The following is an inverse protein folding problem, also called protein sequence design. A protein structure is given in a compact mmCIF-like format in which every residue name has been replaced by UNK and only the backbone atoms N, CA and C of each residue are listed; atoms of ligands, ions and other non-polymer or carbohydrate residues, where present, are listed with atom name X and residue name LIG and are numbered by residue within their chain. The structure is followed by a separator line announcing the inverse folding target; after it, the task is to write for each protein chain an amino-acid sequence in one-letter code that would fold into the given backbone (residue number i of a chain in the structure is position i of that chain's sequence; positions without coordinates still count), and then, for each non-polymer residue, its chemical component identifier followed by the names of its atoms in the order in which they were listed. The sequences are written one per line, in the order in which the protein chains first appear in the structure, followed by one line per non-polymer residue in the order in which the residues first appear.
data_IF_744839226040
#
_entry.id   IF_744839226040
#
_cell.length_a   1.000
_cell.length_b   1.000
_cell.length_c   1.000
_cell.angle_alpha   90.00
_cell.angle_beta   90.00
_cell.angle_gamma   90.00
#
_symmetry.space_group_name_H-M   'P 1'
#
loop_
_entity.id
_entity.type
_entity.pdbx_description
1 polymer ?
#
# COMPACT_ATOMS: atom_id res chain seq x y z
N UNK A 1 -34.66 28.13 6.73
CA UNK A 1 -34.18 27.21 8.14
C UNK A 1 -33.70 26.36 8.60
N UNK A 2 -32.50 25.96 8.97
CA UNK A 2 -32.11 24.74 10.01
C UNK A 2 -32.06 23.65 8.63
N UNK A 3 -30.72 22.46 8.97
CA UNK A 3 -30.18 22.19 9.81
C UNK A 3 -28.53 21.93 9.69
N UNK A 4 -27.84 22.60 10.77
CA UNK A 4 -26.60 22.11 10.72
C UNK A 4 -26.18 20.98 11.41
N UNK A 5 -25.72 20.04 10.91
CA UNK A 5 -24.91 19.24 12.27
C UNK A 5 -24.06 18.11 11.93
N UNK A 6 -22.82 19.31 12.61
CA UNK A 6 -21.44 19.03 12.32
C UNK A 6 -20.91 18.97 13.45
N UNK A 7 -21.81 19.17 14.48
CA UNK A 7 -21.60 19.57 16.52
C UNK A 7 -21.92 18.14 17.10
N UNK A 8 -20.83 17.64 17.36
CA UNK A 8 -21.23 16.35 19.40
C UNK A 8 -20.74 15.19 18.77
N UNK A 9 -20.14 14.84 17.75
CA UNK A 9 -19.69 13.00 17.72
C UNK A 9 -18.96 12.43 18.84
N UNK A 10 -18.90 11.70 19.32
CA UNK A 10 -17.99 11.58 20.25
C UNK A 10 -16.99 10.36 19.87
N UNK A 11 -15.55 10.06 20.03
CA UNK A 11 -14.46 9.26 18.96
C UNK A 11 -14.75 7.98 18.75
N UNK A 12 -15.67 6.78 19.82
CA UNK A 12 -15.95 5.65 19.72
C UNK A 12 -17.04 5.95 18.53
N UNK A 13 -17.74 6.40 18.50
CA UNK A 13 -19.29 6.53 17.03
C UNK A 13 -18.69 6.69 15.93
N UNK A 14 -17.46 7.99 15.90
CA UNK A 14 -16.49 7.93 14.69
C UNK A 14 -15.82 7.12 14.25
N UNK A 15 -15.12 6.04 15.33
CA UNK A 15 -14.68 5.12 14.81
C UNK A 15 -15.38 3.83 14.05
N UNK A 16 -16.82 3.98 15.31
CA UNK A 16 -18.04 2.85 14.63
C UNK A 16 -18.33 3.14 13.47
N UNK A 17 -18.55 4.15 13.28
CA UNK A 17 -19.05 4.76 11.56
C UNK A 17 -18.04 4.47 10.51
N UNK A 18 -16.97 4.48 10.80
CA UNK A 18 -15.17 4.67 9.79
C UNK A 18 -15.43 2.69 9.67
N UNK A 19 -15.31 2.39 10.48
CA UNK A 19 -15.76 0.47 10.53
C UNK A 19 -16.77 -0.13 9.53
N UNK A 20 -18.12 0.75 10.02
CA UNK A 20 -19.17 0.63 8.96
C UNK A 20 -19.16 0.48 7.85
N UNK A 21 -18.57 1.92 7.66
CA UNK A 21 -18.33 2.65 5.92
C UNK A 21 -17.08 2.01 5.14
N UNK A 22 -16.19 1.06 5.95
CA UNK A 22 -15.00 0.01 5.31
C UNK A 22 -15.71 -0.94 4.91
N UNK A 23 -16.53 -1.88 5.72
CA UNK A 23 -17.68 -2.77 5.65
C UNK A 23 -17.99 -2.88 4.19
N UNK A 24 -18.87 -1.78 4.61
CA UNK A 24 -19.88 -0.89 3.42
C UNK A 24 -19.48 -0.93 1.85
N UNK A 25 -17.92 -0.43 2.40
CA UNK A 25 -17.11 -0.22 0.59
C UNK A 25 -16.36 -1.54 0.48
N UNK A 26 -16.06 -2.71 0.96
CA UNK A 26 -15.45 -3.63 0.95
C UNK A 26 -16.62 -4.92 0.68
N UNK A 27 -17.92 -4.48 0.71
CA UNK A 27 -18.97 -5.48 -0.16
C UNK A 27 -19.66 -4.70 -1.50
N UNK A 28 -18.91 -3.24 -1.75
CA UNK A 28 -19.48 -2.59 -3.01
C UNK A 28 -18.55 -2.46 -3.90
N UNK A 29 -16.84 -3.57 -3.86
CA UNK A 29 -16.43 -2.91 -4.58
C UNK A 29 -16.39 -3.95 -6.15
N UNK A 30 -16.98 -3.21 -6.66
CA UNK A 30 -16.92 -3.84 -8.45
C UNK A 30 -15.92 -3.63 -9.04
N UNK A 31 -15.01 -4.66 -9.82
CA UNK A 31 -14.20 -4.54 -10.83
C UNK A 31 -14.20 -2.96 -11.40
N UNK A 32 -13.20 -2.46 -10.89
CA UNK A 32 -13.57 -0.87 -11.68
C UNK A 32 -13.29 -1.35 -13.30
N UNK A 33 -14.00 -1.09 -13.97
CA UNK A 33 -13.65 -1.35 -15.70
C UNK A 33 -13.08 -0.30 -15.93
N UNK A 34 -11.90 0.30 -16.42
CA UNK A 34 -10.97 1.06 -17.07
C UNK A 34 -12.21 2.10 -18.41
N UNK A 35 -12.48 3.24 -17.87
CA UNK A 35 -13.56 4.02 -18.68
C UNK A 35 -12.56 4.80 -19.83
N UNK A 36 -11.38 5.38 -19.75
CA UNK A 36 -10.73 5.78 -20.64
C UNK A 36 -9.01 5.49 -20.35
N UNK A 37 -7.91 5.61 -21.37
CA UNK A 37 -6.78 5.08 -21.60
C UNK A 37 -5.92 6.62 -20.37
N UNK A 38 -6.39 7.16 -19.92
CA UNK A 38 -6.02 8.48 -18.90
C UNK A 38 -6.42 8.88 -17.80
N UNK A 39 -7.38 7.41 -16.81
CA UNK A 39 -7.07 7.38 -16.12
C UNK A 39 -6.25 6.15 -15.16
N UNK A 40 -5.73 6.91 -13.91
CA UNK A 40 -4.26 6.49 -13.33
C UNK A 40 -5.07 5.73 -12.42
N UNK A 41 -4.94 4.08 -11.36
CA UNK A 41 -5.27 3.74 -10.43
C UNK A 41 -3.79 3.70 -9.35
N UNK A 42 -4.13 4.97 -8.28
CA UNK A 42 -3.06 4.76 -7.18
C UNK A 42 -3.65 3.85 -5.97
N UNK A 43 -3.18 3.07 -5.30
CA UNK A 43 -3.13 2.11 -4.18
C UNK A 43 -2.65 2.31 -2.85
N UNK A 44 -2.68 1.90 -1.88
CA UNK A 44 -1.81 1.76 -0.51
C UNK A 44 -2.57 0.74 0.17
N UNK A 45 -1.50 0.02 0.62
CA UNK A 45 -2.02 -1.28 1.19
C UNK A 45 -0.91 -1.73 2.53
N UNK A 46 -1.19 -1.70 3.50
CA UNK A 46 -0.58 -2.00 4.28
C UNK A 46 -0.77 -3.15 4.82
N UNK A 47 0.35 -4.33 4.28
CA UNK A 47 0.43 -5.98 4.32
C UNK A 47 0.59 -6.52 5.58
N UNK A 48 0.45 -6.19 6.85
CA UNK A 48 0.67 -6.24 8.34
C UNK A 48 1.89 -7.87 8.17
N UNK A 49 3.01 -7.96 7.35
CA UNK A 49 3.85 -8.74 7.06
C UNK A 49 3.60 -9.85 6.25
N UNK A 50 2.26 -9.46 5.80
CA UNK A 50 1.53 -10.75 4.78
C UNK A 50 1.20 -11.80 5.97
N UNK A 51 0.48 -11.38 7.26
CA UNK A 51 -0.25 -11.95 8.04
C UNK A 51 -1.45 -11.39 8.15
N UNK A 52 -2.42 -12.57 8.01
CA UNK A 52 -3.83 -12.30 7.92
C UNK A 52 -4.55 -11.96 9.16
N UNK A 53 -5.85 -12.40 9.56
CA UNK A 53 -6.87 -12.26 10.75
C UNK A 53 -6.55 -13.66 11.19
N UNK A 54 -6.41 -14.54 10.24
CA UNK A 54 -6.31 -15.79 10.92
C UNK A 54 -4.54 -16.13 11.37
N UNK A 55 -4.20 -14.94 11.35
CA UNK A 55 -2.47 -15.42 11.73
C UNK A 55 -1.82 -15.82 10.84
N UNK A 56 -2.00 -15.98 10.66
CA UNK A 56 -1.21 -17.26 8.68
C UNK A 56 -0.03 -16.09 8.23
N UNK A 57 0.88 -16.25 8.12
CA UNK A 57 1.62 -15.83 6.97
C UNK A 57 1.52 -16.10 5.47
N UNK A 58 0.75 -15.35 4.82
CA UNK A 58 0.67 -16.00 3.29
C UNK A 58 0.92 -15.09 2.29
N UNK A 59 2.19 -14.99 1.84
CA UNK A 59 2.26 -13.34 1.06
C UNK A 59 1.63 -13.88 -0.55
N UNK A 60 1.66 -14.83 -0.64
CA UNK A 60 0.18 -15.22 -1.95
C UNK A 60 -0.78 -14.82 -2.09
N UNK A 61 -1.14 -14.57 -0.70
CA UNK A 61 -2.62 -13.20 -0.54
C UNK A 61 -2.26 -12.10 -0.44
N UNK A 62 -1.59 -11.74 -0.16
CA UNK A 62 -1.08 -10.30 -0.37
C UNK A 62 -1.51 -10.17 -2.07
N UNK A 63 -0.18 -10.81 -2.67
CA UNK A 63 -0.13 -10.98 -4.15
C UNK A 63 -1.65 -10.64 -4.89
N UNK A 64 -2.49 -12.11 -4.46
CA UNK A 64 -3.65 -12.08 -4.99
C UNK A 64 -4.25 -10.55 -4.97
N UNK A 65 -4.48 -10.48 -3.58
CA UNK A 65 -5.04 -8.84 -3.10
C UNK A 65 -4.33 -7.83 -4.31
N UNK A 66 -3.10 -8.06 -4.66
CA UNK A 66 -2.78 -6.21 -5.42
C UNK A 66 -3.43 -6.72 -6.54
N UNK A 67 -3.02 -7.97 -7.35
CA UNK A 67 -3.51 -8.30 -9.00
C UNK A 67 -5.52 -8.32 -8.58
N UNK A 68 -6.03 -8.13 -7.94
CA UNK A 68 -7.49 -7.78 -7.77
C UNK A 68 -7.57 -6.16 -7.91
N UNK A 69 -6.69 -5.60 -7.08
CA UNK A 69 -6.69 -4.68 -7.14
C UNK A 69 -6.39 -3.61 -8.47
N UNK A 70 -5.57 -4.28 -9.24
CA UNK A 70 -4.82 -3.97 -11.04
C UNK A 70 -4.37 -2.75 -10.56
N UNK A 71 -3.84 -2.13 -9.85
CA UNK A 71 -3.24 -0.49 -9.49
C UNK A 71 -2.50 -0.64 -10.56
N UNK A 72 -2.26 0.80 -11.52
CA UNK A 72 -0.97 1.43 -12.10
C UNK A 72 0.39 1.94 -11.30
N UNK A 73 -0.11 2.17 -9.84
CA UNK A 73 1.10 2.54 -8.75
C UNK A 73 0.69 2.35 -7.62
N UNK A 74 1.30 1.47 -6.75
CA UNK A 74 0.70 1.15 -5.44
C UNK A 74 1.78 1.17 -4.35
N UNK A 75 1.73 1.56 -3.25
CA UNK A 75 2.37 1.88 -2.01
C UNK A 75 2.14 0.87 -0.96
N UNK A 76 3.27 -0.47 -0.91
CA UNK A 76 2.77 -1.22 0.11
C UNK A 76 4.03 -0.51 1.64
N UNK A 77 3.57 -1.04 2.82
CA UNK A 77 3.39 -0.95 4.18
C UNK A 77 3.45 -2.11 4.68
N UNK A 78 4.77 -2.15 5.63
CA UNK A 78 5.18 -3.65 6.62
C UNK A 78 5.49 -4.83 5.59
N UNK A 79 6.18 -4.30 3.94
CA UNK A 79 6.23 -5.03 3.18
C UNK A 79 7.35 -6.30 3.90
N UNK A 80 8.45 -5.93 4.89
CA UNK A 80 9.61 -6.39 5.31
C UNK A 80 9.75 -6.67 6.75
N UNK A 81 10.63 -7.92 7.11
CA UNK A 81 10.27 -8.24 8.14
C UNK A 81 11.16 -7.32 9.36
N UNK A 82 10.90 -7.26 10.32
CA UNK A 82 11.38 -6.10 11.34
C UNK A 82 12.16 -6.55 12.50
N UNK A 83 12.75 -7.59 12.32
CA UNK A 83 13.55 -8.70 13.13
C UNK A 83 14.54 -8.88 12.25
N UNK A 84 15.72 -9.48 12.59
CA UNK A 84 16.69 -10.04 11.79
C UNK A 84 17.04 -9.06 10.46
N UNK A 85 17.48 -9.79 9.13
CA UNK A 85 18.24 -9.24 7.85
C UNK A 85 16.98 -8.29 7.53
N UNK A 86 15.95 -7.77 7.96
CA UNK A 86 14.88 -7.24 7.21
C UNK A 86 15.00 -8.16 5.61
N UNK A 87 14.81 -8.65 5.67
CA UNK A 87 14.30 -9.54 4.31
C UNK A 87 12.78 -8.82 4.10
N UNK A 88 12.50 -9.03 2.33
CA UNK A 88 11.22 -8.27 1.77
C UNK A 88 10.50 -10.26 2.41
N UNK A 89 9.28 -9.87 2.30
CA UNK A 89 8.92 -10.83 2.34
C UNK A 89 7.72 -11.24 0.65
N UNK A 90 7.71 -10.31 -0.26
CA UNK A 90 7.01 -10.87 -1.18
C UNK A 90 7.85 -11.51 -2.45
N UNK A 91 7.13 -12.17 -3.34
CA UNK A 91 8.14 -12.43 -4.52
C UNK A 91 8.49 -11.39 -5.40
N UNK A 92 8.66 -10.41 -5.68
CA UNK A 92 8.54 -9.11 -6.55
C UNK A 92 9.43 -9.21 -7.72
N UNK A 93 9.71 -10.85 -8.36
CA UNK A 93 9.81 -10.79 -9.62
C UNK A 93 8.45 -11.75 -10.28
N UNK A 94 7.81 -12.70 -9.20
CA UNK A 94 6.59 -13.66 -9.82
C UNK A 94 5.58 -12.02 -9.84
N UNK A 95 5.50 -11.26 -8.64
CA UNK A 95 4.37 -10.29 -8.89
C UNK A 95 4.79 -9.20 -10.04
N UNK A 96 6.00 -8.81 -10.21
CA UNK A 96 6.21 -8.15 -11.42
C UNK A 96 5.41 -9.40 -12.81
N UNK A 97 5.89 -10.41 -12.65
CA UNK A 97 5.36 -11.30 -13.90
C UNK A 97 4.08 -11.44 -14.09
N UNK A 98 3.43 -11.39 -12.97
CA UNK A 98 1.45 -11.18 -12.46
C UNK A 98 0.98 -10.04 -12.95
N UNK A 99 1.66 -9.29 -12.61
CA UNK A 99 0.95 -8.12 -12.74
C UNK A 99 1.56 -6.33 -14.14
N UNK A 100 3.08 -6.41 -14.04
CA UNK A 100 3.72 -5.57 -14.67
C UNK A 100 4.31 -4.72 -13.48
N UNK A 101 4.06 -4.85 -12.38
CA UNK A 101 4.59 -3.85 -10.90
C UNK A 101 6.10 -4.13 -10.94
N UNK A 102 7.11 -2.87 -11.48
CA UNK A 102 8.18 -3.29 -10.68
C UNK A 102 8.38 -2.03 -9.59
N UNK A 103 9.42 -2.65 -8.69
CA UNK A 103 9.27 -1.63 -7.74
C UNK A 103 10.18 -0.73 -7.75
N UNK A 104 10.15 0.69 -7.31
CA UNK A 104 10.88 1.97 -7.25
C UNK A 104 12.51 1.62 -6.45
N UNK A 105 13.93 1.73 -7.41
CA UNK A 105 14.95 1.55 -7.12
C UNK A 105 15.29 2.26 -5.52
N UNK A 106 15.45 1.87 -4.65
CA UNK A 106 15.62 2.40 -3.22
C UNK A 106 17.13 1.91 -2.73
N UNK A 107 17.69 2.89 -2.18
CA UNK A 107 19.61 2.68 -1.89
C UNK A 107 19.29 2.47 -0.32
N UNK A 108 20.37 1.27 -0.16
CA UNK A 108 20.54 1.00 1.55
C UNK A 108 19.51 0.43 2.19
N UNK A 109 18.90 -0.97 1.41
CA UNK A 109 17.86 -1.39 1.87
C UNK A 109 18.45 -3.26 2.23
N UNK A 110 19.40 -3.32 2.31
CA UNK A 110 20.24 -4.51 2.57
C UNK A 110 18.99 -5.87 2.08
N UNK A 111 18.75 -6.90 2.66
CA UNK A 111 17.65 -7.73 1.61
C UNK A 111 16.34 -7.37 2.01
N UNK A 112 16.21 -6.28 2.55
CA UNK A 112 14.65 -5.62 2.26
C UNK A 112 13.87 -5.31 0.97
N UNK A 113 12.98 -5.40 0.53
CA UNK A 113 12.37 -4.80 -0.34
C UNK A 113 12.19 -3.34 -1.25
N UNK A 114 12.46 -2.53 -0.13
CA UNK A 114 12.01 -1.09 0.11
C UNK A 114 12.77 -0.45 1.49
N UNK A 115 12.16 0.61 1.83
CA UNK A 115 12.85 1.66 2.71
C UNK A 115 11.73 1.51 4.09
N UNK A 116 12.28 0.83 5.08
CA UNK A 116 12.03 1.26 6.54
C UNK A 116 10.58 0.37 6.16
N UNK A 117 10.53 -0.94 5.68
CA UNK A 117 9.08 -1.52 5.52
C UNK A 117 8.36 -0.81 4.41
N UNK A 118 8.59 0.22 3.48
CA UNK A 118 7.32 0.75 2.74
C UNK A 118 8.44 0.50 1.57
N UNK A 119 7.43 0.02 0.38
CA UNK A 119 7.73 -0.26 -0.97
C UNK A 119 7.05 0.24 -1.73
N UNK A 120 7.05 0.66 -2.81
CA UNK A 120 6.70 1.66 -3.71
C UNK A 120 7.01 1.21 -5.29
N UNK A 121 5.70 0.42 -5.92
CA UNK A 121 5.68 -0.48 -7.36
C UNK A 121 4.83 0.43 -8.26
N UNK A 122 5.45 0.45 -9.56
CA UNK A 122 4.67 1.62 -10.46
C UNK A 122 4.50 0.06 -12.14
N UNK A 123 3.63 0.05 -12.69
CA UNK A 123 3.36 -0.49 -13.48
C UNK A 123 4.30 -0.25 -15.19
N UNK A 124 3.87 1.14 -15.39
CA UNK A 124 4.15 1.94 -17.00
C UNK A 124 4.79 2.97 -16.55
N UNK A 125 5.98 3.47 -16.78
CA UNK A 125 6.52 4.96 -16.51
C UNK A 125 8.10 4.64 -16.26
N UNK A 126 8.85 6.00 -15.94
CA UNK A 126 9.90 6.19 -15.95
C UNK A 126 9.95 6.75 -14.13
N UNK A 127 11.19 6.33 -13.77
CA UNK A 127 11.34 7.17 -11.94
C UNK A 127 12.37 8.13 -12.65
N UNK A 128 12.08 9.65 -12.35
CA UNK A 128 12.66 10.23 -12.36
C UNK A 128 14.11 10.53 -11.02
N UNK A 129 13.39 10.48 -9.80
CA UNK A 129 13.66 11.19 -8.68
C UNK A 129 13.33 10.09 -7.66
N UNK A 130 14.40 9.99 -6.29
CA UNK A 130 13.56 8.84 -5.27
C UNK A 130 14.55 9.36 -4.14
N UNK A 131 13.41 9.95 -3.26
CA UNK A 131 13.99 10.46 -1.84
C UNK A 131 13.14 9.69 -0.93
N UNK A 132 14.54 9.38 0.18
CA UNK A 132 14.23 8.36 1.43
C UNK A 132 14.52 9.20 2.26
N UNK A 133 13.20 9.55 2.99
CA UNK A 133 13.30 10.53 4.05
C UNK A 133 12.61 10.08 5.62
N UNK A 134 14.11 10.17 6.45
CA UNK A 134 13.69 10.06 8.15
C UNK A 134 13.01 11.08 8.72
N UNK A 135 11.84 10.20 9.40
CA UNK A 135 10.77 10.73 9.93
C UNK A 135 10.88 10.77 11.52
N UNK A 136 10.62 11.57 12.04
CA UNK A 136 10.79 12.02 13.55
C UNK A 136 10.07 10.52 14.79
N UNK A 137 10.54 10.43 15.17
CA UNK A 137 10.06 9.42 16.29
C UNK A 137 11.11 8.35 17.38
N UNK A 138 10.70 8.06 18.45
CA UNK A 138 11.84 6.87 19.10
C UNK A 138 11.49 5.68 18.41
N UNK A 139 10.67 5.01 17.46
CA UNK A 139 10.26 4.22 16.18
C UNK A 139 11.19 4.69 14.93
N UNK A 140 12.05 3.50 14.46
CA UNK A 140 12.77 3.78 12.85
C UNK A 140 11.58 3.94 11.77
N UNK A 141 11.08 4.97 11.65
CA UNK A 141 10.07 5.36 10.38
C UNK A 141 10.44 5.97 9.40
N UNK A 142 10.18 5.69 8.33
CA UNK A 142 10.19 6.09 7.00
C UNK A 142 9.17 6.65 5.75
N UNK A 143 9.52 7.76 4.85
CA UNK A 143 8.69 7.87 3.56
C UNK A 143 9.37 7.30 2.71
N UNK A 144 9.43 7.42 1.53
CA UNK A 144 9.38 7.21 0.48
C UNK A 144 8.97 8.12 -0.39
N UNK A 145 9.63 9.20 -1.52
CA UNK A 145 8.86 10.28 -2.22
C UNK A 145 9.97 9.46 -3.67
N UNK A 146 9.21 9.62 -4.84
CA UNK A 146 9.57 8.97 -6.01
C UNK A 146 8.54 10.13 -6.76
N UNK A 147 9.70 10.35 -7.88
CA UNK A 147 9.06 11.33 -9.01
C UNK A 147 8.95 10.38 -9.95
N UNK A 148 7.54 9.92 -11.10
CA UNK A 148 7.33 8.87 -12.16
C UNK A 148 6.98 9.68 -12.93
N UNK A 149 7.07 9.66 -14.29
CA UNK A 149 6.71 9.93 -15.24
C UNK A 149 5.80 8.54 -15.76
N UNK A 150 4.65 8.56 -16.18
CA UNK A 150 3.53 7.81 -16.18
C UNK A 150 3.08 7.98 -17.64
#
# INVERSE_FOLDING_TARGET
METNDIKGRSLPETVLLSIRARSARKAKATPRKRVNDTEIVVASYNVHKCIGTDRRFDPDRTARVIREMSPDVIALQEADNRFGDRAGLLDLARLELETGLVPVPVSGNGKGHGWRGNVLLFKRGTVRDVHQLKLPGLEPRGALVAEIDL
#
